data_IF_770136482319
#
_entry.id   IF_770136482319
#
_cell.length_a   1.000
_cell.length_b   1.000
_cell.length_c   1.000
_cell.angle_alpha   90.00
_cell.angle_beta   90.00
_cell.angle_gamma   90.00
#
_symmetry.space_group_name_H-M   'P 1'
#
loop_
_entity.id
_entity.type
_entity.pdbx_description
1 polymer ?
#
# COMPACT_ATOMS: atom_id res chain seq x y z
N UNK A 1 3.95 -3.61 -21.20
CA UNK A 1 3.28 -3.17 -20.60
C UNK A 1 3.18 -1.95 -20.73
N UNK A 2 1.40 -1.91 -20.15
CA UNK A 2 1.28 -0.64 -20.20
C UNK A 2 1.48 0.88 -19.75
N UNK A 3 2.15 2.42 -20.48
CA UNK A 3 2.74 2.92 -19.93
C UNK A 3 1.50 3.55 -19.06
N UNK A 4 0.28 3.45 -19.08
CA UNK A 4 -0.75 3.99 -18.19
C UNK A 4 -0.65 3.52 -16.98
N UNK A 5 -0.74 2.09 -16.94
CA UNK A 5 -1.07 1.25 -15.47
C UNK A 5 0.48 2.06 -14.45
N UNK A 6 1.72 1.93 -14.88
CA UNK A 6 3.05 2.32 -14.18
C UNK A 6 2.62 3.95 -13.94
N UNK A 7 2.10 4.90 -14.85
CA UNK A 7 1.42 6.03 -14.32
C UNK A 7 0.53 6.40 -13.63
N UNK A 8 -0.48 5.51 -12.98
CA UNK A 8 -1.13 5.17 -12.11
C UNK A 8 -0.83 4.86 -10.77
N UNK A 9 0.33 3.73 -10.88
CA UNK A 9 0.67 3.16 -9.88
C UNK A 9 2.13 4.11 -8.96
N UNK A 10 2.72 4.84 -9.75
CA UNK A 10 3.57 6.11 -9.13
C UNK A 10 2.87 7.30 -8.36
N UNK A 11 1.64 7.46 -9.15
CA UNK A 11 0.81 8.97 -8.57
C UNK A 11 0.40 8.04 -7.38
N UNK A 12 -0.28 6.39 -7.20
CA UNK A 12 -0.59 6.34 -5.88
C UNK A 12 0.58 6.25 -4.98
N UNK A 13 1.64 5.79 -5.35
CA UNK A 13 2.99 6.01 -4.10
C UNK A 13 2.98 7.52 -4.29
N UNK A 14 2.72 8.20 -4.72
CA UNK A 14 3.49 9.32 -4.82
C UNK A 14 2.66 10.08 -3.01
N UNK A 15 1.11 10.22 -3.79
CA UNK A 15 -0.17 10.57 -2.92
C UNK A 15 -0.01 9.57 -1.34
N UNK A 16 0.43 8.20 -1.50
CA UNK A 16 0.37 7.69 -0.58
C UNK A 16 2.12 8.39 0.69
N UNK A 17 2.72 8.51 -0.27
CA UNK A 17 4.31 9.00 0.40
C UNK A 17 4.16 10.59 1.27
N UNK A 18 3.25 11.51 0.46
CA UNK A 18 2.48 12.62 0.64
C UNK A 18 1.67 12.79 1.96
N UNK A 19 1.01 11.68 2.45
CA UNK A 19 -0.36 11.40 3.33
C UNK A 19 0.40 11.41 4.25
N UNK A 20 1.68 10.35 4.03
CA UNK A 20 2.44 10.01 5.15
C UNK A 20 3.50 11.21 6.12
N UNK A 21 3.98 11.80 4.80
CA UNK A 21 4.75 12.54 5.67
C UNK A 21 3.97 13.53 6.30
N UNK A 22 2.67 13.61 5.70
CA UNK A 22 1.69 15.12 6.21
C UNK A 22 1.40 14.29 8.16
N UNK A 23 1.11 13.37 8.09
CA UNK A 23 0.70 12.31 9.00
C UNK A 23 2.04 12.16 10.47
N UNK A 24 3.25 12.35 9.76
CA UNK A 24 4.17 12.35 10.93
C UNK A 24 4.37 14.08 11.09
N UNK A 25 3.99 14.89 10.37
CA UNK A 25 3.79 16.38 11.16
C UNK A 25 3.26 16.89 11.66
N UNK A 26 1.86 15.78 11.91
CA UNK A 26 0.70 16.32 12.43
C UNK A 26 0.54 15.17 14.04
N UNK A 27 1.86 14.61 14.04
CA UNK A 27 1.71 13.42 15.08
C UNK A 27 0.42 12.66 14.85
N UNK A 28 -0.24 12.23 13.85
CA UNK A 28 -1.35 11.17 13.62
C UNK A 28 -1.07 10.18 13.92
N UNK A 29 -0.11 9.17 14.72
CA UNK A 29 -0.01 7.80 14.22
C UNK A 29 -0.99 7.39 13.52
N UNK A 30 -2.48 7.35 13.78
CA UNK A 30 -3.47 6.54 13.19
C UNK A 30 -2.95 7.31 12.01
N UNK A 31 -3.25 8.58 11.71
CA UNK A 31 -3.21 8.71 9.45
C UNK A 31 -1.75 8.01 9.18
N UNK A 32 -1.05 7.87 10.28
CA UNK A 32 0.56 7.45 9.45
C UNK A 32 0.54 5.92 9.78
N UNK A 33 -0.13 5.25 10.50
CA UNK A 33 -0.51 3.83 10.07
C UNK A 33 -1.04 3.54 9.14
N UNK A 34 -2.64 4.13 8.70
CA UNK A 34 -3.12 4.20 7.56
C UNK A 34 -2.24 4.05 6.52
N UNK A 35 -1.23 5.05 6.15
CA UNK A 35 -0.83 5.74 4.95
C UNK A 35 0.28 5.06 4.64
N UNK A 36 0.81 4.27 5.46
CA UNK A 36 1.96 3.58 5.56
C UNK A 36 1.62 1.93 4.88
N UNK A 37 0.58 1.50 5.60
CA UNK A 37 -0.23 0.52 5.23
C UNK A 37 -0.91 -0.10 4.27
N UNK A 38 -1.42 1.38 3.32
CA UNK A 38 -1.58 1.91 2.45
C UNK A 38 -0.25 1.43 1.10
N UNK A 39 0.41 2.06 1.40
CA UNK A 39 1.84 1.91 0.68
C UNK A 39 2.45 0.76 0.70
N UNK A 40 2.06 -0.02 1.28
CA UNK A 40 2.71 -1.59 1.79
C UNK A 40 2.09 -2.39 0.74
N UNK A 41 0.71 -2.47 1.12
CA UNK A 41 -0.30 -2.81 0.20
C UNK A 41 0.05 -2.80 -1.34
N UNK A 42 0.11 -1.86 -2.12
CA UNK A 42 -0.01 -0.64 -3.43
C UNK A 42 1.59 -1.48 -3.72
N UNK A 43 2.39 -1.25 -2.86
CA UNK A 43 4.31 -1.73 -2.93
C UNK A 43 4.40 -3.52 -3.63
N UNK A 44 3.71 -4.64 -2.60
CA UNK A 44 3.61 -5.48 -2.62
C UNK A 44 2.72 -6.38 -3.56
N UNK A 45 1.84 -5.29 -3.96
CA UNK A 45 0.83 -5.72 -5.07
C UNK A 45 1.32 -5.85 -6.44
N UNK A 46 2.17 -4.51 -6.59
CA UNK A 46 2.91 -4.28 -7.71
C UNK A 46 4.20 -5.37 -7.65
N UNK A 47 4.65 -5.44 -6.98
CA UNK A 47 6.28 -6.37 -6.68
C UNK A 47 5.43 -7.91 -7.31
N UNK A 48 3.78 -7.93 -6.48
CA UNK A 48 3.07 -9.71 -7.01
C UNK A 48 2.77 -9.69 -8.52
N UNK A 49 2.47 -8.89 -9.29
CA UNK A 49 2.10 -8.68 -10.56
C UNK A 49 3.57 -8.84 -11.38
N UNK A 50 4.67 -8.45 -11.17
CA UNK A 50 5.91 -8.56 -11.95
C UNK A 50 6.47 -9.67 -11.45
N UNK A 51 6.60 -10.19 -10.40
CA UNK A 51 7.08 -11.56 -10.46
C UNK A 51 5.73 -12.80 -11.10
N UNK A 52 5.02 -12.27 -11.07
CA UNK A 52 3.71 -13.16 -12.29
C UNK A 52 4.43 -13.24 -13.46
N UNK A 53 4.54 -11.46 -14.25
CA UNK A 53 4.82 -11.42 -15.56
C UNK A 53 6.28 -12.08 -15.74
N UNK A 54 7.35 -12.12 -14.72
CA UNK A 54 8.64 -12.71 -14.67
C UNK A 54 8.69 -14.50 -14.71
N UNK A 55 7.24 -15.18 -14.54
CA UNK A 55 7.05 -16.11 -14.16
C UNK A 55 7.46 -16.90 -13.26
N UNK A 56 7.93 -15.85 -12.38
CA UNK A 56 8.11 -16.50 -10.81
C UNK A 56 6.73 -16.64 -9.41
N UNK A 57 5.83 -17.98 -10.12
CA UNK A 57 4.34 -17.83 -9.58
C UNK A 57 4.13 -18.10 -8.23
N UNK A 58 5.35 -18.66 -7.95
CA UNK A 58 5.42 -19.30 -6.29
C UNK A 58 5.87 -17.79 -5.28
N UNK A 59 6.79 -16.78 -6.01
CA UNK A 59 6.72 -15.71 -5.40
C UNK A 59 6.15 -14.39 -5.65
N UNK A 60 5.20 -14.83 -6.78
CA UNK A 60 4.03 -13.91 -6.89
C UNK A 60 3.16 -14.11 -5.92
N UNK A 61 2.34 -15.57 -5.92
CA UNK A 61 1.54 -15.33 -5.04
C UNK A 61 2.00 -14.95 -3.39
N UNK A 62 2.89 -15.48 -2.87
CA UNK A 62 3.88 -15.10 -1.95
C UNK A 62 3.35 -13.12 -1.36
N UNK A 63 4.02 -12.70 -2.51
CA UNK A 63 3.83 -11.39 -2.10
C UNK A 63 2.52 -10.46 -2.38
N UNK A 64 1.47 -11.25 -3.26
CA UNK A 64 0.26 -11.42 -2.63
C UNK A 64 -0.78 -11.69 -1.30
N UNK A 65 -0.15 -12.44 -1.06
CA UNK A 65 -0.38 -13.01 0.20
C UNK A 65 -0.30 -11.72 1.52
N UNK A 66 1.04 -10.98 1.18
CA UNK A 66 1.48 -10.03 1.88
C UNK A 66 0.84 -8.77 1.48
N UNK A 67 0.54 -8.09 0.27
CA UNK A 67 0.03 -7.23 0.00
C UNK A 67 -1.75 -7.44 0.80
N UNK A 68 -2.24 -8.49 0.19
CA UNK A 68 -3.15 -8.78 1.22
C UNK A 68 -3.22 -8.44 3.31
N UNK A 69 -2.21 -8.74 3.36
CA UNK A 69 -2.19 -8.90 4.86
C UNK A 69 -2.44 -7.48 5.25
N UNK A 70 -1.37 -6.50 4.49
CA UNK A 70 -1.00 -5.29 4.45
C UNK A 70 -2.49 -4.34 4.62
N UNK A 71 -3.51 -4.63 3.56
CA UNK A 71 -4.73 -4.48 3.43
C UNK A 71 -5.38 -4.76 4.27
N UNK A 72 -5.58 -5.94 5.18
CA UNK A 72 -5.98 -5.89 6.57
C UNK A 72 -5.95 -5.25 7.11
N UNK A 73 -4.26 -4.55 7.80
CA UNK A 73 -4.04 -3.69 8.43
C UNK A 73 -4.64 -2.56 8.27
N UNK A 74 -4.81 -2.09 6.80
CA UNK A 74 -5.37 -0.89 6.24
C UNK A 74 -6.76 -0.36 6.89
N UNK A 75 -7.43 -1.80 6.82
CA UNK A 75 -8.78 -1.84 7.15
C UNK A 75 -8.76 -1.39 8.50
N UNK A 76 -8.49 -2.10 9.29
CA UNK A 76 -8.08 -2.13 10.80
C UNK A 76 -8.08 -0.81 11.40
N UNK A 77 -6.66 0.09 10.69
CA UNK A 77 -6.14 1.07 10.99
C UNK A 77 -7.10 2.66 10.72
N UNK A 78 -8.05 2.22 9.31
CA UNK A 78 -8.77 3.04 8.76
C UNK A 78 -9.79 2.95 9.99
N UNK A 79 -10.46 2.06 10.49
CA UNK A 79 -11.59 1.59 11.04
C UNK A 79 -11.61 2.38 12.08
N UNK A 80 -10.62 2.16 13.23
CA UNK A 80 -10.38 2.76 13.94
C UNK A 80 -9.61 3.94 14.15
N UNK A 81 -9.50 4.81 12.79
CA UNK A 81 -9.52 6.23 12.60
C UNK A 81 -10.48 7.00 12.68
N UNK A 82 -11.87 5.69 12.19
CA UNK A 82 -13.06 6.63 12.46
C UNK A 82 -13.99 6.34 13.68
N UNK A 83 -13.21 5.83 14.16
CA UNK A 83 -14.01 5.91 15.85
C UNK A 83 -13.71 6.15 16.74
N UNK A 84 -12.42 6.88 16.47
CA UNK A 84 -11.63 8.13 17.44
C UNK A 84 -11.74 9.42 16.91
N UNK A 85 -12.70 10.39 17.77
CA UNK A 85 -12.72 11.49 17.51
C UNK A 85 -11.73 12.30 17.54
#
# INVERSE_FOLDING_TARGET
>A
MNASLETLWLLGMLIAAAASLIAVIIQDLTALAVSVSLLFTLTYLFRSSRMKEEGREKKARFFKRISLFFFFCFLLAAANALTMP
#
